data_IF_439439513090
#
_entry.id   IF_439439513090
#
_cell.length_a   1.000
_cell.length_b   1.000
_cell.length_c   1.000
_cell.angle_alpha   90.00
_cell.angle_beta   90.00
_cell.angle_gamma   90.00
#
_symmetry.space_group_name_H-M   'P 1'
#
loop_
_entity.id
_entity.type
_entity.pdbx_description
1 polymer ?
#
# COMPACT_ATOMS: atom_id res chain seq x y z
N UNK A 1 6.21 10.35 -11.56
CA UNK A 1 5.63 10.31 -10.20
C UNK A 1 7.13 10.31 -9.18
N UNK A 2 7.10 11.41 -7.87
CA UNK A 2 8.02 11.24 -7.13
C UNK A 2 8.03 10.20 -5.84
N UNK A 3 7.68 9.09 -6.42
CA UNK A 3 7.38 8.01 -5.39
C UNK A 3 9.23 7.25 -4.87
N UNK A 4 9.82 7.00 -4.01
CA UNK A 4 10.54 6.30 -3.66
C UNK A 4 10.80 5.21 -4.26
N UNK A 5 11.75 4.64 -4.72
CA UNK A 5 12.30 3.78 -6.01
C UNK A 5 11.80 2.31 -5.31
N UNK A 6 12.13 2.17 -3.99
CA UNK A 6 11.40 0.59 -3.27
C UNK A 6 10.45 0.57 -3.55
N UNK A 7 8.65 1.78 -3.79
CA UNK A 7 7.76 1.27 -3.87
C UNK A 7 7.46 1.09 -5.39
N UNK A 8 8.71 1.51 -6.49
CA UNK A 8 8.35 1.39 -7.89
C UNK A 8 8.72 0.19 -8.29
N UNK A 9 9.69 -0.70 -7.46
CA UNK A 9 10.63 -2.50 -7.58
C UNK A 9 9.33 -3.41 -6.71
N UNK A 10 8.61 -3.03 -5.76
CA UNK A 10 7.82 -3.52 -4.93
C UNK A 10 6.18 -3.75 -6.44
N UNK A 11 5.65 -2.28 -6.64
CA UNK A 11 4.73 -2.42 -7.73
C UNK A 11 5.11 -3.48 -8.91
N UNK A 12 6.24 -3.27 -9.51
CA UNK A 12 6.73 -4.30 -10.76
C UNK A 12 6.89 -5.40 -10.06
N UNK A 13 6.90 -5.71 -8.94
CA UNK A 13 6.86 -7.39 -8.31
C UNK A 13 5.21 -7.77 -8.30
N UNK A 14 4.17 -7.13 -8.05
CA UNK A 14 2.92 -7.38 -8.09
C UNK A 14 2.50 -7.33 -9.15
N UNK A 15 2.68 -6.57 -9.99
CA UNK A 15 2.38 -6.31 -11.46
C UNK A 15 2.73 -7.91 -12.35
N UNK A 16 4.06 -8.16 -12.22
CA UNK A 16 4.37 -9.34 -12.77
C UNK A 16 4.22 -10.88 -11.91
N UNK A 17 3.20 -10.82 -10.79
CA UNK A 17 2.84 -11.60 -10.07
C UNK A 17 3.92 -12.75 -9.47
N UNK A 18 5.00 -11.93 -9.04
CA UNK A 18 6.28 -12.24 -8.11
C UNK A 18 6.58 -11.79 -7.06
N UNK A 19 5.52 -11.12 -6.75
CA UNK A 19 5.57 -10.60 -5.06
C UNK A 19 5.57 -12.00 -3.89
N UNK A 20 6.84 -12.10 -3.28
CA UNK A 20 7.19 -13.26 -2.50
C UNK A 20 6.45 -13.70 -1.44
N UNK A 21 4.83 -13.22 -1.51
CA UNK A 21 4.13 -13.60 0.00
C UNK A 21 4.40 -14.80 -0.06
N UNK A 22 3.98 -15.53 1.22
CA UNK A 22 4.07 -16.84 1.55
C UNK A 22 3.84 -18.23 1.05
N UNK A 23 2.63 -18.29 0.48
CA UNK A 23 2.19 -19.51 -0.82
C UNK A 23 2.97 -19.43 -1.94
N UNK A 24 3.67 -18.09 -2.73
CA UNK A 24 4.43 -18.11 -3.37
C UNK A 24 5.93 -18.39 -3.16
N UNK A 25 6.32 -18.12 -1.83
CA UNK A 25 7.72 -18.13 -1.78
C UNK A 25 7.45 -19.95 -1.13
N UNK A 26 6.71 -20.87 -1.10
CA UNK A 26 6.35 -22.00 -0.75
C UNK A 26 6.51 -22.81 -2.19
N UNK A 27 5.70 -22.29 -3.29
CA UNK A 27 5.65 -22.91 -4.41
C UNK A 27 6.75 -23.05 -4.61
N UNK A 28 7.94 -22.03 -4.76
CA UNK A 28 9.36 -21.74 -5.20
C UNK A 28 9.90 -22.79 -4.72
N UNK A 29 9.57 -23.50 -3.64
CA UNK A 29 11.00 -24.11 -2.73
C UNK A 29 11.65 -23.34 -1.62
N UNK A 30 11.22 -22.22 -1.79
CA UNK A 30 11.53 -21.61 -0.76
C UNK A 30 11.39 -21.37 0.70
N UNK A 31 11.96 -21.78 1.63
CA UNK A 31 11.56 -21.67 3.01
C UNK A 31 10.93 -20.67 3.79
N UNK A 32 9.27 -21.76 4.31
CA UNK A 32 8.83 -20.08 4.93
C UNK A 32 8.61 -20.89 6.24
N UNK A 33 8.87 -19.65 7.57
CA UNK A 33 8.61 -20.10 8.69
C UNK A 33 7.51 -20.62 8.84
N UNK A 34 7.22 -21.53 9.57
CA UNK A 34 5.95 -21.68 10.94
C UNK A 34 4.62 -22.13 10.45
N UNK A 35 4.34 -21.19 8.93
CA UNK A 35 2.92 -21.43 8.01
C UNK A 35 2.48 -20.35 7.02
N UNK A 36 2.26 -21.04 6.22
CA UNK A 36 2.00 -19.68 5.00
C UNK A 36 0.68 -19.00 5.49
N UNK A 37 -0.16 -19.46 6.61
CA UNK A 37 -1.31 -18.56 6.60
C UNK A 37 -0.91 -16.74 7.44
N UNK A 38 -1.53 -16.28 7.01
CA UNK A 38 -1.59 -14.72 7.65
C UNK A 38 -1.60 -15.01 9.33
N UNK A 39 -1.03 -14.52 10.30
CA UNK A 39 -1.00 -14.19 11.68
C UNK A 39 -2.48 -13.93 11.97
N UNK A 40 -2.96 -13.00 11.83
CA UNK A 40 -4.04 -12.11 11.84
C UNK A 40 -5.26 -13.19 11.73
N UNK A 41 -5.26 -13.29 10.21
CA UNK A 41 -6.74 -14.27 9.57
C UNK A 41 -6.99 -15.51 9.27
N UNK A 42 -5.86 -16.21 9.81
CA UNK A 42 -5.30 -18.16 9.87
C UNK A 42 -5.45 -18.26 8.46
N UNK A 43 -5.96 -17.60 7.15
CA UNK A 43 -5.96 -18.16 5.76
C UNK A 43 -5.01 -18.31 5.28
N UNK A 44 -4.28 -18.79 4.51
CA UNK A 44 -3.38 -18.86 3.05
C UNK A 44 -3.09 -16.64 2.73
N UNK A 45 -1.51 -16.56 3.09
CA UNK A 45 -1.75 -15.32 2.72
C UNK A 45 -1.09 -14.70 1.47
N UNK A 46 -1.89 -14.92 0.39
CA UNK A 46 -2.06 -14.60 -0.89
C UNK A 46 -1.90 -13.38 -1.08
N UNK A 47 -1.79 -12.82 -2.10
CA UNK A 47 -1.83 -11.47 -2.74
C UNK A 47 -3.03 -10.59 -2.01
N UNK A 48 -4.19 -11.64 -2.78
CA UNK A 48 -5.39 -10.88 -2.74
C UNK A 48 -4.86 -10.96 -1.32
N UNK A 49 -5.35 -12.15 -0.15
CA UNK A 49 -5.84 -11.75 1.00
C UNK A 49 -4.77 -10.61 1.34
N UNK A 50 -3.57 -10.63 1.19
CA UNK A 50 -2.77 -9.25 1.95
C UNK A 50 -3.50 -8.28 1.61
N UNK A 51 -3.49 -7.72 0.34
CA UNK A 51 -3.95 -6.50 -0.21
C UNK A 51 -5.31 -6.27 -0.29
N UNK A 52 -6.48 -7.16 0.18
CA UNK A 52 -8.12 -7.12 -0.49
C UNK A 52 -8.68 -7.53 1.07
N UNK A 53 -8.63 -8.66 1.28
CA UNK A 53 -9.41 -9.86 2.26
C UNK A 53 -8.63 -9.68 3.95
N UNK A 54 -7.33 -9.45 4.08
CA UNK A 54 -6.77 -9.41 5.39
C UNK A 54 -7.46 -8.14 5.93
N UNK A 55 -7.57 -7.61 7.51
CA UNK A 55 -7.95 -6.66 8.20
C UNK A 55 -7.13 -5.66 8.37
N UNK A 56 -5.95 -5.47 8.17
CA UNK A 56 -5.18 -4.01 7.95
C UNK A 56 -5.75 -3.89 6.64
N UNK A 57 -5.84 -4.47 5.84
CA UNK A 57 -6.24 -3.62 4.36
C UNK A 57 -7.56 -3.21 4.28
N UNK A 58 -8.09 -4.11 4.72
CA UNK A 58 -9.96 -3.33 4.75
C UNK A 58 -9.94 -2.58 5.68
N UNK A 59 -9.59 -2.38 6.27
CA UNK A 59 -9.44 -1.20 7.42
C UNK A 59 -8.79 0.44 6.65
N UNK A 60 -7.08 -0.01 6.07
CA UNK A 60 -6.69 0.98 5.29
C UNK A 60 -7.33 1.91 4.50
N UNK A 61 -8.00 0.94 3.76
CA UNK A 61 -8.82 0.98 2.28
C UNK A 61 -10.17 1.99 3.01
N UNK A 62 -10.98 1.44 3.87
CA UNK A 62 -11.80 2.25 4.30
C UNK A 62 -11.64 3.39 4.61
N UNK A 63 -10.67 3.84 5.51
CA UNK A 63 -10.57 4.81 5.88
C UNK A 63 -10.02 5.88 4.78
N UNK A 64 -8.78 5.24 3.80
CA UNK A 64 -8.54 6.15 2.63
C UNK A 64 -9.49 6.58 1.90
N UNK A 65 -10.71 5.50 1.37
CA UNK A 65 -11.60 6.03 0.64
C UNK A 65 -12.98 6.89 0.95
N UNK A 66 -13.58 6.84 2.45
CA UNK A 66 -13.78 7.80 3.43
C UNK A 66 -13.17 9.00 3.48
N UNK A 67 -11.65 9.65 3.74
CA UNK A 67 -11.17 11.08 3.71
C UNK A 67 -11.22 11.42 2.14
N UNK A 68 -10.79 10.23 1.18
CA UNK A 68 -11.11 11.05 -0.28
C UNK A 68 -11.94 10.82 -1.00
N UNK A 69 -12.95 10.88 -0.89
CA UNK A 69 -14.54 10.44 -1.03
C UNK A 69 -14.86 10.04 -2.03
N UNK A 70 -13.43 9.11 -2.82
CA UNK A 70 -12.79 8.62 -3.77
C UNK A 70 -12.95 6.71 -3.48
N UNK A 71 -13.65 5.89 -4.14
CA UNK A 71 -13.80 4.39 -4.67
C UNK A 71 -12.48 4.19 -5.17
N UNK A 72 -11.95 3.01 -4.71
CA UNK A 72 -10.52 2.81 -5.11
C UNK A 72 -10.97 1.22 -5.97
N UNK A 73 -10.27 0.49 -6.70
CA UNK A 73 -10.47 -0.33 -7.41
C UNK A 73 -9.54 -1.53 -6.81
N UNK A 74 -10.53 -2.03 -5.26
CA UNK A 74 -9.92 -2.65 -4.87
C UNK A 74 -10.25 -4.29 -5.03
N UNK A 75 -10.04 -4.59 -5.93
CA UNK A 75 -9.71 -6.00 -6.69
C UNK A 75 -8.52 -6.82 -7.18
N UNK A 76 -8.23 -7.54 -7.01
CA UNK A 76 -7.24 -8.67 -8.07
C UNK A 76 -6.42 -7.92 -9.31
N UNK A 77 -7.36 -7.17 -10.19
CA UNK A 77 -6.97 -6.20 -11.46
C UNK A 77 -6.97 -5.27 -10.99
N UNK A 78 -7.62 -4.42 -10.06
CA UNK A 78 -7.47 -3.10 -9.49
C UNK A 78 -6.13 -2.98 -8.93
N UNK A 79 -5.69 -3.62 -7.58
CA UNK A 79 -4.53 -3.41 -7.30
C UNK A 79 -3.11 -3.73 -8.35
N UNK A 80 -2.85 -5.05 -8.92
CA UNK A 80 -2.22 -5.04 -10.06
C UNK A 80 -1.76 -4.11 -11.12
N UNK A 81 -2.86 -3.60 -11.39
CA UNK A 81 -2.81 -2.47 -12.90
C UNK A 81 -3.02 -0.82 -12.16
N UNK A 82 -2.83 -0.43 -11.02
CA UNK A 82 -3.64 0.94 -10.62
C UNK A 82 -4.76 1.15 -11.66
N UNK A 83 -5.59 0.51 -11.94
CA UNK A 83 -6.87 0.67 -13.00
C UNK A 83 -7.57 1.53 -12.12
N UNK A 84 -7.44 2.81 -11.52
CA UNK A 84 -7.96 3.87 -11.15
C UNK A 84 -7.85 5.74 -12.18
N UNK A 85 -8.48 6.31 -12.36
CA UNK A 85 -9.17 7.08 -12.71
C UNK A 85 -8.43 8.71 -12.04
N UNK A 86 -7.48 9.28 -12.64
CA UNK A 86 -6.71 10.76 -11.89
C UNK A 86 -7.73 11.52 -12.03
N UNK A 87 -9.34 11.69 -12.17
CA UNK A 87 -10.11 12.73 -11.77
C UNK A 87 -8.93 14.20 -11.35
N UNK A 88 -9.86 15.65 -12.06
CA UNK A 88 -9.25 16.90 -11.74
C UNK A 88 -7.53 16.24 -11.44
N UNK A 89 -6.95 16.14 -12.21
CA UNK A 89 -5.37 15.85 -12.14
C UNK A 89 -4.57 15.21 -10.81
N UNK A 90 -5.90 14.69 -10.18
CA UNK A 90 -5.37 14.15 -8.64
C UNK A 90 -4.59 13.03 -8.70
N UNK A 91 -3.62 12.58 -8.23
CA UNK A 91 -2.78 11.01 -8.94
C UNK A 91 -3.45 10.03 -7.67
N UNK A 92 -4.76 9.90 -8.49
CA UNK A 92 -4.96 8.59 -7.47
C UNK A 92 -4.32 7.04 -7.44
N UNK A 93 -3.49 6.94 -8.44
CA UNK A 93 -3.02 5.65 -8.74
C UNK A 93 -1.60 5.73 -8.09
N UNK A 94 -1.22 7.00 -8.04
CA UNK A 94 0.16 6.90 -6.73
C UNK A 94 -0.38 6.75 -5.60
N UNK A 95 -1.58 7.31 -4.62
CA UNK A 95 -2.20 7.20 -3.57
C UNK A 95 -2.08 5.88 -3.29
N UNK A 96 -3.13 5.22 -4.33
CA UNK A 96 -3.27 3.28 -4.13
C UNK A 96 -2.25 2.86 -4.23
N UNK A 97 -1.18 3.08 -5.11
CA UNK A 97 0.79 2.76 -5.14
C UNK A 97 0.80 2.86 -3.38
N UNK A 98 0.83 4.06 -2.61
CA UNK A 98 1.60 3.99 -1.48
C UNK A 98 0.98 3.12 -0.54
N UNK A 99 -0.79 3.11 -0.58
CA UNK A 99 -1.18 2.33 -0.22
C UNK A 99 -1.00 0.76 -0.06
N UNK A 100 -0.76 0.28 -1.04
CA UNK A 100 -0.67 -1.20 -1.20
C UNK A 100 1.32 -1.39 -0.63
N UNK A 101 2.00 -0.53 -1.19
CA UNK A 101 3.11 -0.24 -0.54
C UNK A 101 3.52 -0.43 0.54
N UNK A 102 2.67 0.32 1.77
CA UNK A 102 2.49 0.45 3.25
C UNK A 102 1.64 -0.85 3.77
N UNK A 103 0.62 -1.37 3.22
CA UNK A 103 0.75 -2.66 3.52
C UNK A 103 1.59 -3.78 3.53
N UNK A 104 2.77 -4.02 2.59
CA UNK A 104 3.57 -4.75 1.89
C UNK A 104 4.55 -4.74 3.11
N UNK A 105 5.16 -3.28 3.43
CA UNK A 105 5.99 -2.56 4.22
C UNK A 105 5.80 -3.62 5.88
N UNK A 106 4.43 -3.33 6.19
CA UNK A 106 4.22 -3.97 7.46
C UNK A 106 4.44 -5.85 7.14
N UNK A 107 3.66 -6.11 6.33
CA UNK A 107 3.68 -7.42 6.26
C UNK A 107 5.00 -7.98 6.30
N UNK A 108 6.25 -7.32 5.29
CA UNK A 108 7.39 -7.93 5.89
C UNK A 108 8.14 -7.72 7.25
N UNK A 109 7.82 -6.79 7.27
CA UNK A 109 7.76 -6.38 8.81
C UNK A 109 8.07 -7.67 9.60
N UNK A 110 6.74 -8.12 9.73
CA UNK A 110 5.95 -8.76 10.51
C UNK A 110 6.64 -10.35 10.37
N UNK A 111 6.87 -10.86 8.83
CA UNK A 111 7.24 -11.67 8.87
C UNK A 111 8.59 -12.41 8.86
N UNK A 112 9.63 -10.91 8.97
CA UNK A 112 10.91 -10.91 9.27
C UNK A 112 11.55 -10.92 10.49
N UNK A 113 10.30 -10.77 11.85
CA UNK A 113 9.76 -10.16 12.79
C UNK A 113 10.67 -9.07 13.32
N UNK A 114 10.73 -7.90 12.76
CA UNK A 114 11.07 -6.79 12.83
C UNK A 114 11.16 -5.81 13.86
N UNK A 115 11.37 -5.68 15.01
CA UNK A 115 11.30 -5.48 16.60
C UNK A 115 10.61 -3.24 15.95
N UNK A 116 10.71 -3.35 14.97
CA UNK A 116 10.24 -1.60 14.52
C UNK A 116 9.11 -1.71 13.74
N UNK A 117 8.39 -2.90 13.12
CA UNK A 117 7.33 -2.96 12.52
C UNK A 117 6.98 -1.50 13.01
N UNK A 118 5.94 -0.87 12.06
CA UNK A 118 5.23 -0.05 12.24
C UNK A 118 3.64 -0.74 11.72
N UNK A 119 2.08 0.05 12.34
CA UNK A 119 0.90 -0.03 11.07
C UNK A 119 1.08 0.35 9.93
N UNK A 120 -0.08 -0.10 8.50
CA UNK A 120 0.32 0.26 7.35
C UNK A 120 0.28 1.90 7.03
N UNK A 121 -0.56 2.31 8.22
CA UNK A 121 -0.90 3.54 8.19
C UNK A 121 0.32 4.55 8.76
N UNK A 122 1.28 4.22 9.22
CA UNK A 122 2.38 5.01 9.38
C UNK A 122 3.15 4.98 8.30
N UNK A 123 3.27 3.78 7.94
CA UNK A 123 4.24 3.90 6.45
C UNK A 123 3.76 4.67 5.29
N UNK A 124 2.23 4.91 5.99
CA UNK A 124 1.59 5.57 4.51
C UNK A 124 1.54 7.08 4.58
N UNK A 125 1.38 7.42 6.44
CA UNK A 125 1.49 8.59 6.27
C UNK A 125 3.58 9.41 5.73
N UNK A 126 3.57 8.55 6.20
CA UNK A 126 5.32 8.72 6.15
C UNK A 126 5.63 9.14 4.76
N UNK A 127 4.71 8.08 3.71
CA UNK A 127 5.51 7.96 2.62
C UNK A 127 4.68 9.35 1.97
N UNK A 128 3.31 9.78 2.24
CA UNK A 128 2.51 10.33 1.55
C UNK A 128 3.73 12.63 1.80
N UNK A 129 3.81 12.34 3.29
CA UNK A 129 4.64 13.52 3.77
C UNK A 129 5.88 13.74 3.38
N UNK A 130 6.58 12.96 3.07
CA UNK A 130 8.07 12.95 1.86
C UNK A 130 7.18 12.94 0.79
N UNK A 131 6.49 12.69 -0.25
CA UNK A 131 6.13 13.13 -1.45
C UNK A 131 5.17 14.87 -1.27
N UNK A 132 4.41 15.46 -0.12
CA UNK A 132 3.92 16.60 -0.25
C UNK A 132 4.78 17.78 0.06
N UNK A 133 6.10 17.24 0.41
CA UNK A 133 6.98 18.09 1.02
C UNK A 133 7.97 18.36 -0.54
N UNK A 134 8.15 17.12 -1.64
CA UNK A 134 8.42 17.39 -2.70
C UNK A 134 7.10 18.36 -3.63
N UNK A 135 6.20 18.20 -3.57
CA UNK A 135 5.32 19.05 -3.96
C UNK A 135 5.50 20.26 -3.73
N UNK A 136 5.57 20.87 -2.36
CA UNK A 136 5.71 22.08 -1.79
C UNK A 136 6.58 22.58 -2.11
N UNK A 137 7.96 22.25 -2.03
CA UNK A 137 9.54 22.47 -3.26
C UNK A 137 9.32 23.35 -4.47
N UNK A 138 7.84 22.74 -5.06
CA UNK A 138 8.19 23.00 -6.39
C UNK A 138 7.38 24.82 -6.84
N UNK A 139 8.12 24.94 -7.79
CA UNK A 139 7.64 26.46 -7.85
C UNK A 139 6.38 27.13 -7.97
N UNK A 140 5.74 26.22 -9.02
CA UNK A 140 3.88 25.78 -8.83
C UNK A 140 3.18 24.94 -8.30
N UNK A 141 2.79 24.95 -7.45
CA UNK A 141 2.26 23.86 -6.73
C UNK A 141 0.86 23.30 -7.17
N UNK A 142 0.69 22.58 -7.11
CA UNK A 142 -0.59 21.66 -8.08
C UNK A 142 -1.72 21.56 -6.75
N UNK A 143 -3.10 22.49 -7.64
CA UNK A 143 -3.98 22.76 -6.48
C UNK A 143 -4.84 21.29 -6.37
N UNK A 144 -4.52 19.96 -6.24
CA UNK A 144 -4.97 19.27 -5.60
C UNK A 144 -3.62 18.74 -4.49
N UNK A 145 -2.48 19.50 -3.94
CA UNK A 145 -1.97 19.12 -2.83
C UNK A 145 -2.43 19.49 -1.58
N UNK A 146 -3.44 20.10 -1.30
CA UNK A 146 -4.17 20.06 0.04
C UNK A 146 -4.82 18.62 0.39
N UNK A 147 -5.06 17.45 -0.80
CA UNK A 147 -5.61 16.47 -0.47
C UNK A 147 -4.09 15.70 0.30
N UNK A 148 -3.23 16.10 -0.03
CA UNK A 148 -2.01 15.38 0.90
C UNK A 148 -1.79 15.79 2.25
N UNK A 149 -2.68 17.22 2.27
CA UNK A 149 -2.31 17.24 3.57
C UNK A 149 -3.49 16.81 4.70
N UNK A 150 -4.52 16.05 4.01
CA UNK A 150 -5.84 15.50 4.69
C UNK A 150 -4.83 14.19 4.83
N UNK A 151 -4.36 13.80 3.87
CA UNK A 151 -3.58 12.36 4.12
C UNK A 151 -2.55 12.15 4.86
N UNK A 152 -1.94 13.13 5.16
CA UNK A 152 -0.90 13.14 6.31
C UNK A 152 -1.46 12.99 7.88
N UNK A 153 -2.86 13.67 8.07
CA UNK A 153 -3.31 13.86 9.35
C UNK A 153 -4.89 12.73 9.12
N UNK A 154 -4.36 11.70 8.49
CA UNK A 154 -5.23 10.59 8.54
C UNK A 154 -5.75 9.70 9.72
N UNK A 155 -6.46 9.21 10.32
CA UNK A 155 -7.09 8.92 11.77
C UNK A 155 -6.92 7.83 11.81
N UNK A 156 -7.03 7.68 13.10
CA UNK A 156 -6.75 6.07 13.67
C UNK A 156 -7.62 5.50 13.96
N UNK A 157 -8.07 3.84 14.04
CA UNK A 157 -8.74 2.82 13.84
C UNK A 157 -9.50 2.85 14.92
#
# INVERSE_FOLDING_TARGET
>A
MPVKPNAKSFFFKLHCGVLPVKPWLEEKGIFVPWSTHCVLCKQPETVEHVFIYCWDAVFLWDILQRTLKKNFPITARGIRFLAIDNVNGVPYDMILLLGLHSLWKTRVGVNHADKTVRPAREYFIESVAGIREVFRAQPEQPDWLPILDDLVCLKEF
#
